data_IF_101612691312
#
_entry.id   IF_101612691312
#
_cell.length_a   1.000
_cell.length_b   1.000
_cell.length_c   1.000
_cell.angle_alpha   90.00
_cell.angle_beta   90.00
_cell.angle_gamma   90.00
#
_symmetry.space_group_name_H-M   'P 1'
#
loop_
_entity.id
_entity.type
_entity.pdbx_description
1 polymer ?
#
# COMPACT_ATOMS: atom_id res chain seq x y z
N UNK A 1 3.22 62.12 36.44
CA UNK A 1 2.58 61.47 35.70
C UNK A 1 3.16 60.93 34.44
N UNK A 2 4.15 60.72 34.14
CA UNK A 2 5.11 60.07 33.27
C UNK A 2 5.87 58.72 32.88
N UNK A 3 5.80 58.44 34.49
CA UNK A 3 6.49 57.18 34.53
C UNK A 3 5.32 56.20 34.41
N UNK A 4 4.17 56.05 34.61
CA UNK A 4 2.81 55.02 34.90
C UNK A 4 2.96 54.79 33.40
N UNK A 5 2.69 55.51 32.39
CA UNK A 5 2.24 55.33 30.84
C UNK A 5 3.64 54.47 29.80
N UNK A 6 4.95 54.64 30.41
CA UNK A 6 5.62 53.38 30.33
C UNK A 6 5.67 52.09 29.67
N UNK A 7 5.11 51.89 31.57
CA UNK A 7 5.08 50.48 31.95
C UNK A 7 4.16 49.71 31.29
N UNK A 8 2.67 49.96 30.61
CA UNK A 8 1.89 49.78 30.74
C UNK A 8 1.88 49.43 29.13
N UNK A 9 2.73 50.22 28.16
CA UNK A 9 3.04 49.74 26.82
C UNK A 9 4.23 48.74 26.79
N UNK A 10 5.15 47.95 27.70
CA UNK A 10 6.04 47.36 27.88
C UNK A 10 5.17 46.13 28.28
N UNK A 11 4.05 45.91 28.72
CA UNK A 11 3.41 44.59 29.30
C UNK A 11 2.21 44.12 28.11
N UNK A 12 2.42 45.15 26.51
CA UNK A 12 1.11 44.58 25.79
C UNK A 12 1.95 43.75 24.82
N UNK A 13 3.40 44.17 24.43
CA UNK A 13 4.16 43.95 23.63
C UNK A 13 5.26 42.74 23.71
N UNK A 14 5.14 42.03 24.82
CA UNK A 14 5.74 40.86 25.34
C UNK A 14 5.20 39.47 25.03
N UNK A 15 3.46 39.67 25.06
CA UNK A 15 3.02 38.65 24.45
C UNK A 15 2.58 38.37 22.69
N UNK A 16 2.79 39.37 21.85
CA UNK A 16 2.72 39.52 20.89
C UNK A 16 3.85 38.90 20.08
N UNK A 17 4.91 39.84 20.58
CA UNK A 17 6.42 38.84 20.32
C UNK A 17 6.82 37.60 20.69
N UNK A 18 6.18 37.23 21.97
CA UNK A 18 6.15 35.33 21.90
C UNK A 18 5.15 34.71 21.05
N UNK A 19 4.04 34.87 20.30
CA UNK A 19 3.54 35.08 19.35
C UNK A 19 3.92 34.78 18.05
N UNK A 20 4.71 35.91 17.51
CA UNK A 20 5.38 36.12 16.28
C UNK A 20 6.40 35.09 16.46
N UNK A 21 7.03 34.62 17.69
CA UNK A 21 8.22 33.69 17.89
C UNK A 21 7.82 32.51 17.78
N UNK A 22 6.70 32.16 18.36
CA UNK A 22 6.26 30.93 17.59
C UNK A 22 5.44 30.55 16.65
N UNK A 23 4.93 31.24 15.79
CA UNK A 23 4.45 31.23 14.24
C UNK A 23 5.75 31.19 13.46
N UNK A 24 6.69 31.99 13.75
CA UNK A 24 7.94 31.98 12.64
C UNK A 24 8.15 30.57 12.65
N UNK A 25 8.86 29.49 14.25
CA UNK A 25 9.02 28.53 14.56
C UNK A 25 8.17 27.78 13.66
N UNK A 26 7.05 27.39 13.95
CA UNK A 26 5.92 26.49 13.12
C UNK A 26 6.31 26.77 11.66
N UNK A 27 6.21 28.14 11.30
CA UNK A 27 6.68 28.22 9.56
C UNK A 27 8.04 27.31 9.10
N UNK A 28 8.85 27.97 9.99
CA UNK A 28 10.22 26.94 9.92
C UNK A 28 9.87 25.74 9.88
N UNK A 29 9.34 24.66 10.85
CA UNK A 29 9.29 23.47 10.74
C UNK A 29 8.32 23.15 9.54
N UNK A 30 7.04 23.67 9.11
CA UNK A 30 6.36 23.53 8.04
C UNK A 30 7.04 23.12 6.46
N UNK A 31 8.23 24.30 6.62
CA UNK A 31 8.72 24.36 5.42
C UNK A 31 10.01 23.01 5.75
N UNK A 32 10.55 22.77 6.61
CA UNK A 32 11.36 21.91 6.55
C UNK A 32 10.71 20.29 6.53
N UNK A 33 9.27 20.40 6.56
CA UNK A 33 8.76 18.95 6.51
C UNK A 33 8.41 18.51 4.85
N UNK A 34 8.19 19.94 4.37
CA UNK A 34 7.77 19.81 3.11
C UNK A 34 8.72 19.75 2.14
N UNK A 35 10.45 20.09 2.42
CA UNK A 35 11.19 20.14 1.86
C UNK A 35 11.93 18.18 2.09
N UNK A 36 11.23 17.43 3.29
CA UNK A 36 11.55 16.20 3.68
C UNK A 36 10.70 15.54 2.99
N UNK A 37 9.70 15.52 2.59
CA UNK A 37 8.85 15.02 1.85
C UNK A 37 9.13 15.45 0.28
N UNK A 38 9.35 16.34 -0.12
CA UNK A 38 10.47 16.21 -1.63
C UNK A 38 11.46 15.94 -1.89
N UNK A 39 12.64 15.74 -1.16
CA UNK A 39 13.40 14.98 -1.04
C UNK A 39 13.49 13.06 -1.00
N UNK A 40 11.84 12.79 -0.10
CA UNK A 40 11.73 11.44 -0.20
C UNK A 40 11.08 11.18 -1.02
N UNK A 41 10.37 11.85 -2.04
CA UNK A 41 9.30 11.63 -2.62
C UNK A 41 10.29 11.06 -4.41
N UNK A 42 9.80 9.57 -5.02
CA UNK A 42 10.55 9.46 -5.66
C UNK A 42 10.03 10.62 -7.08
N UNK A 43 11.35 10.39 -7.85
CA UNK A 43 11.50 10.91 -9.15
C UNK A 43 11.05 10.33 -10.27
N UNK A 44 11.20 8.63 -9.81
CA UNK A 44 10.17 7.92 -10.72
C UNK A 44 9.32 7.50 -10.84
N UNK A 45 7.99 7.38 -11.61
CA UNK A 45 6.79 6.98 -11.63
C UNK A 45 6.45 5.48 -10.10
N UNK A 46 5.57 6.07 -8.92
CA UNK A 46 5.62 4.80 -7.98
C UNK A 46 4.39 4.71 -7.84
N UNK A 47 3.38 3.29 -7.51
CA UNK A 47 2.37 2.73 -7.09
C UNK A 47 2.32 2.93 -5.55
N UNK A 48 1.28 3.54 -5.21
CA UNK A 48 0.80 3.78 -3.66
C UNK A 48 -0.67 3.14 -3.32
N UNK A 49 -0.85 1.73 -2.58
CA UNK A 49 -1.53 1.05 -2.11
C UNK A 49 -2.04 1.52 -0.45
N UNK A 50 -3.05 2.27 -0.71
CA UNK A 50 -4.50 2.44 0.24
C UNK A 50 -4.93 1.48 0.88
N UNK A 51 -4.42 1.13 1.71
CA UNK A 51 -5.84 -0.69 2.27
C UNK A 51 -6.68 -0.78 3.11
N UNK A 52 -6.91 1.17 3.59
CA UNK A 52 -7.67 1.10 4.09
C UNK A 52 -9.20 1.58 3.15
N UNK A 53 -8.52 2.48 2.19
CA UNK A 53 -10.03 2.94 1.39
C UNK A 53 -9.84 1.84 0.43
N UNK A 54 -9.15 0.97 0.01
CA UNK A 54 -9.06 -0.02 -1.42
C UNK A 54 -8.93 0.59 -2.45
N UNK A 55 -7.86 1.39 -2.57
CA UNK A 55 -7.52 1.94 -3.71
C UNK A 55 -5.53 2.28 -4.11
N UNK A 56 -5.77 1.88 -5.35
CA UNK A 56 -4.35 1.59 -6.16
C UNK A 56 -4.50 3.02 -6.86
N UNK A 57 -2.85 3.62 -6.55
CA UNK A 57 -2.59 4.83 -7.62
C UNK A 57 -1.18 4.55 -7.86
N UNK A 58 -1.14 5.26 -9.31
CA UNK A 58 -0.32 5.39 -9.79
C UNK A 58 0.11 6.81 -9.95
N UNK A 59 1.35 7.20 -9.56
CA UNK A 59 1.67 8.52 -9.20
C UNK A 59 3.16 9.20 -9.55
N UNK A 60 3.16 10.11 -10.13
CA UNK A 60 4.24 10.65 -10.38
C UNK A 60 5.03 12.09 -9.88
N UNK A 61 5.45 12.33 -8.99
CA UNK A 61 5.46 13.32 -7.99
C UNK A 61 4.13 13.70 -7.27
N UNK A 62 3.39 14.84 -7.63
CA UNK A 62 2.21 15.49 -7.56
C UNK A 62 0.92 14.46 -8.13
N UNK A 63 1.58 14.17 -9.06
CA UNK A 63 0.42 13.89 -10.18
C UNK A 63 -0.10 12.35 -9.63
N UNK A 64 -1.51 12.27 -9.95
CA UNK A 64 -2.14 10.87 -10.08
C UNK A 64 -2.23 10.61 -11.51
N UNK A 65 -1.44 9.74 -12.03
CA UNK A 65 -1.47 9.06 -13.60
C UNK A 65 -2.73 8.13 -13.67
N UNK A 66 -2.75 7.19 -12.49
CA UNK A 66 -4.32 6.12 -12.61
C UNK A 66 -4.73 6.03 -11.38
N UNK A 67 -5.83 5.37 -11.08
CA UNK A 67 -6.13 5.63 -9.99
C UNK A 67 -7.59 4.16 -10.48
N UNK A 68 -7.25 3.29 -9.13
CA UNK A 68 -7.98 1.81 -9.44
C UNK A 68 -8.95 1.44 -8.16
N UNK A 69 -10.02 1.25 -8.22
CA UNK A 69 -10.54 0.62 -7.02
C UNK A 69 -9.64 -1.17 -7.04
N UNK A 70 -9.37 -1.24 -5.87
CA UNK A 70 -8.32 -2.59 -5.89
C UNK A 70 -9.47 -3.49 -3.93
N UNK A 71 -9.09 -4.52 -4.05
CA UNK A 71 -9.57 -5.49 -2.94
C UNK A 71 -8.37 -5.71 -2.25
N UNK A 72 -7.71 -5.81 -0.88
CA UNK A 72 -6.95 -5.90 -0.11
C UNK A 72 -7.30 -7.14 0.93
N UNK A 73 -5.84 -7.53 1.58
CA UNK A 73 -5.45 -8.09 2.95
C UNK A 73 -7.01 -8.20 3.96
N UNK A 74 -7.37 -9.47 4.39
CA UNK A 74 -8.85 -9.32 5.11
C UNK A 74 -8.66 -8.66 6.58
N UNK A 75 -6.78 -9.58 7.09
CA UNK A 75 -6.72 -9.23 8.10
C UNK A 75 -7.38 -10.80 9.13
N UNK A 76 -7.56 -11.25 8.44
CA UNK A 76 -8.35 -12.58 9.34
C UNK A 76 -6.95 -13.59 9.69
N UNK A 77 -7.48 -14.89 10.64
CA UNK A 77 -6.51 -15.22 10.71
C UNK A 77 -7.18 -16.41 10.73
N UNK A 78 -6.08 -17.67 9.78
CA UNK A 78 -6.25 -19.08 9.68
C UNK A 78 -5.09 -20.16 10.87
N UNK A 79 -5.69 -21.01 11.25
CA UNK A 79 -4.98 -21.93 12.19
C UNK A 79 -5.09 -23.26 11.44
N UNK A 80 -4.74 -24.06 11.20
CA UNK A 80 -4.69 -25.49 10.84
C UNK A 80 -4.26 -26.29 12.28
N UNK A 81 -3.98 -27.83 12.14
CA UNK A 81 -3.85 -28.32 12.72
C UNK A 81 -2.61 -29.09 13.45
N UNK A 82 -1.65 -28.19 12.54
CA UNK A 82 -0.37 -28.41 13.21
C UNK A 82 0.15 -26.80 13.63
N UNK A 83 1.42 -26.58 14.81
CA UNK A 83 1.54 -25.65 15.37
C UNK A 83 1.93 -24.27 14.39
N UNK A 84 2.99 -25.23 13.31
CA UNK A 84 3.28 -23.86 12.29
C UNK A 84 2.12 -23.40 10.88
N UNK A 85 1.01 -24.06 11.06
CA UNK A 85 0.18 -23.89 10.28
C UNK A 85 -1.16 -22.44 11.25
N UNK A 86 -0.72 -21.12 10.67
CA UNK A 86 -0.93 -20.21 10.95
C UNK A 86 -0.63 -19.11 10.30
N UNK A 87 -1.78 -18.09 9.55
CA UNK A 87 -1.49 -17.16 8.63
C UNK A 87 -2.48 -16.34 9.43
N UNK A 88 -1.70 -14.92 8.59
CA UNK A 88 -2.83 -13.74 8.97
C UNK A 88 -2.91 -12.71 7.61
N UNK A 89 -4.01 -12.87 7.05
CA UNK A 89 -3.94 -12.41 5.57
C UNK A 89 -4.16 -10.86 5.80
N UNK A 90 -2.98 -10.45 5.95
CA UNK A 90 -2.77 -8.69 5.61
C UNK A 90 -1.97 -8.19 4.40
N UNK A 91 -1.94 -7.68 3.58
CA UNK A 91 -1.47 -7.28 2.89
C UNK A 91 -0.50 -6.00 3.57
N UNK A 92 0.92 -6.66 3.53
CA UNK A 92 1.99 -6.21 4.74
C UNK A 92 2.13 -4.80 3.76
N UNK A 93 2.58 -4.26 4.87
CA UNK A 93 2.73 -2.12 4.93
C UNK A 93 3.88 -2.23 4.80
N UNK A 94 4.36 -1.02 4.57
CA UNK A 94 5.94 -0.37 4.15
C UNK A 94 6.05 -0.04 2.42
N UNK A 95 7.62 0.18 2.63
CA UNK A 95 7.85 0.30 1.03
C UNK A 95 8.62 -1.12 0.37
N UNK A 96 8.26 -1.23 -0.87
CA UNK A 96 8.87 -2.59 -1.67
C UNK A 96 9.10 -1.88 -3.05
N UNK A 97 9.27 -2.48 -3.85
CA UNK A 97 9.66 -2.53 -5.36
C UNK A 97 8.89 -3.33 -6.53
N UNK A 98 8.15 -2.93 -7.23
CA UNK A 98 8.45 -4.16 -8.16
C UNK A 98 9.33 -5.00 -8.67
N UNK A 99 9.62 -6.32 -8.29
CA UNK A 99 10.50 -6.84 -8.76
C UNK A 99 10.48 -8.18 -10.20
N UNK A 100 9.05 -8.60 -10.50
CA UNK A 100 8.62 -8.84 -11.13
C UNK A 100 7.15 -8.70 -11.79
N UNK A 101 7.24 -9.28 -13.07
CA UNK A 101 6.08 -8.79 -14.36
C UNK A 101 5.66 -10.61 -14.38
N UNK A 102 4.88 -10.80 -14.41
CA UNK A 102 4.53 -11.97 -15.52
C UNK A 102 3.00 -12.03 -16.05
N UNK A 103 3.23 -12.34 -17.58
CA UNK A 103 1.88 -12.80 -17.91
C UNK A 103 1.75 -14.44 -17.78
N UNK A 104 -0.18 -14.26 -18.25
CA UNK A 104 -0.33 -15.55 -17.90
C UNK A 104 -0.15 -16.37 -16.52
N UNK A 105 -0.03 -15.37 -15.05
CA UNK A 105 0.56 -15.63 -13.78
C UNK A 105 0.11 -17.38 -13.30
N UNK A 106 0.65 -18.47 -13.30
CA UNK A 106 0.12 -19.70 -12.34
C UNK A 106 0.38 -19.45 -11.31
N UNK A 107 -1.00 -19.45 -10.73
CA UNK A 107 -1.03 -19.83 -9.10
C UNK A 107 -0.52 -21.04 -8.72
N UNK A 108 0.05 -21.14 -7.82
CA UNK A 108 0.67 -22.15 -6.90
C UNK A 108 0.18 -22.15 -5.28
N UNK A 109 -0.89 -22.82 -5.42
CA UNK A 109 -1.81 -22.99 -4.08
C UNK A 109 -1.37 -23.42 -3.16
N UNK A 110 -0.88 -22.61 -2.09
CA UNK A 110 -0.28 -22.53 -0.72
C UNK A 110 -1.13 -23.21 0.22
N UNK A 111 -0.16 -23.81 1.12
CA UNK A 111 -0.84 -24.96 2.08
C UNK A 111 -2.37 -24.60 3.14
N UNK A 112 -2.07 -22.88 2.59
CA UNK A 112 -3.25 -22.55 3.76
C UNK A 112 -4.90 -22.70 2.82
N UNK A 113 -4.86 -22.37 1.74
CA UNK A 113 -6.12 -22.92 0.22
C UNK A 113 -6.25 -24.29 1.04
N UNK A 114 -5.83 -25.03 0.91
CA UNK A 114 -6.08 -26.94 1.28
C UNK A 114 -6.95 -26.29 3.02
N UNK A 115 -6.53 -25.92 3.25
CA UNK A 115 -6.82 -25.71 4.82
C UNK A 115 -8.18 -25.17 5.10
N UNK A 116 -8.28 -23.96 4.16
CA UNK A 116 -9.36 -23.37 4.43
C UNK A 116 -10.64 -23.40 3.60
N UNK A 117 -10.62 -24.72 2.29
CA UNK A 117 -10.80 -25.60 1.55
C UNK A 117 -11.35 -26.95 2.47
N UNK A 118 -10.84 -27.02 3.39
CA UNK A 118 -11.59 -29.00 4.20
C UNK A 118 -10.61 -29.66 3.47
N UNK A 119 -9.37 -29.39 2.10
CA UNK A 119 -8.94 -30.53 1.39
C UNK A 119 -7.63 -30.92 1.85
N UNK A 120 -7.41 -32.11 1.53
CA UNK A 120 -5.73 -32.41 1.74
C UNK A 120 -4.53 -31.89 1.13
N UNK A 121 -3.76 -31.88 2.13
CA UNK A 121 -2.76 -31.46 1.45
C UNK A 121 -2.00 -31.99 0.45
N UNK A 122 -1.21 -32.09 -0.79
CA UNK A 122 -0.38 -32.96 -1.08
C UNK A 122 0.51 -32.77 -0.78
N UNK A 123 1.40 -33.67 -0.42
CA UNK A 123 2.78 -34.25 -0.07
C UNK A 123 3.99 -33.59 -0.88
N UNK A 124 3.87 -34.19 -2.45
CA UNK A 124 4.72 -33.49 -3.02
C UNK A 124 4.38 -32.52 -3.76
N UNK A 125 5.03 -31.76 -4.03
CA UNK A 125 5.56 -29.77 -4.66
C UNK A 125 5.15 -30.18 -5.73
N UNK A 126 5.33 -31.37 -7.23
CA UNK A 126 4.75 -31.22 -7.95
C UNK A 126 3.32 -31.56 -8.33
N UNK A 127 2.89 -31.97 -7.43
CA UNK A 127 1.50 -32.32 -7.13
C UNK A 127 0.21 -31.54 -7.50
N UNK A 128 -0.38 -31.93 -8.92
CA UNK A 128 -1.26 -31.01 -9.84
C UNK A 128 -2.49 -30.19 -9.30
N UNK A 129 -2.59 -30.43 -8.13
CA UNK A 129 -3.98 -29.98 -7.10
C UNK A 129 -3.65 -28.68 -6.99
N UNK A 130 -2.23 -28.65 -6.75
CA UNK A 130 -1.41 -27.16 -6.17
C UNK A 130 -1.35 -26.07 -7.37
N UNK A 131 -1.53 -26.68 -9.02
CA UNK A 131 -1.43 -25.72 -10.00
C UNK A 131 -2.89 -25.33 -10.17
N UNK A 132 -3.47 -23.69 -10.71
CA UNK A 132 -4.00 -23.39 -11.09
C UNK A 132 -4.30 -21.87 -12.04
N UNK A 133 -4.31 -22.21 -13.72
CA UNK A 133 -4.53 -21.13 -14.47
C UNK A 133 -5.57 -20.19 -13.94
N UNK A 134 -5.51 -19.15 -14.93
CA UNK A 134 -6.40 -17.73 -14.87
C UNK A 134 -7.36 -17.79 -13.46
N UNK A 135 -7.11 -18.07 -12.33
CA UNK A 135 -7.35 -17.29 -11.14
C UNK A 135 -6.78 -16.02 -10.79
N UNK A 136 -5.48 -15.42 -11.32
CA UNK A 136 -4.74 -14.39 -10.92
C UNK A 136 -4.96 -13.25 -12.23
N UNK A 137 -5.86 -13.47 -12.87
CA UNK A 137 -6.18 -12.61 -14.49
C UNK A 137 -5.32 -12.99 -15.31
N UNK A 138 -4.85 -12.13 -16.13
CA UNK A 138 -4.06 -11.92 -17.38
C UNK A 138 -2.22 -11.49 -16.61
N UNK A 139 -2.23 -10.95 -15.54
CA UNK A 139 -0.98 -10.21 -15.52
C UNK A 139 -0.81 -10.53 -13.85
N UNK A 140 0.31 -10.19 -12.90
CA UNK A 140 0.59 -10.04 -12.11
C UNK A 140 1.97 -9.41 -11.97
N UNK A 141 1.97 -8.42 -10.67
CA UNK A 141 3.06 -7.59 -10.40
C UNK A 141 3.14 -7.83 -9.21
N UNK A 142 4.28 -8.62 -9.25
CA UNK A 142 4.76 -8.85 -7.80
C UNK A 142 5.93 -7.97 -6.76
N UNK A 143 5.64 -7.89 -6.01
CA UNK A 143 6.44 -6.40 -5.00
C UNK A 143 7.26 -7.22 -3.73
N UNK A 144 6.97 -8.17 -3.68
CA UNK A 144 7.45 -9.27 -2.72
C UNK A 144 7.82 -10.74 -3.39
N UNK A 145 7.92 -11.63 -2.46
CA UNK A 145 8.14 -12.89 -2.92
C UNK A 145 7.02 -14.12 -3.32
N UNK A 146 5.76 -13.52 -1.92
CA UNK A 146 4.30 -14.03 -2.47
C UNK A 146 2.96 -13.39 -2.39
N UNK A 147 3.46 -12.22 -3.04
CA UNK A 147 2.56 -10.61 -2.86
C UNK A 147 2.36 -9.90 -3.88
N UNK A 148 1.55 -10.02 -4.87
CA UNK A 148 1.78 -9.14 -5.35
C UNK A 148 0.21 -8.31 -6.20
N UNK A 149 0.08 -7.70 -6.88
CA UNK A 149 -0.80 -7.30 -7.90
C UNK A 149 -1.38 -7.73 -9.13
N UNK A 150 -2.85 -8.43 -9.19
CA UNK A 150 -3.13 -9.44 -9.69
C UNK A 150 -4.52 -9.34 -10.22
N UNK A 151 -5.22 -9.29 -11.17
CA UNK A 151 -6.71 -9.98 -11.63
C UNK A 151 -7.77 -10.53 -10.38
N UNK A 152 -8.84 -10.37 -11.01
CA UNK A 152 -9.67 -11.19 -10.18
C UNK A 152 -10.89 -11.58 -11.19
N UNK A 153 -11.33 -13.04 -11.11
CA UNK A 153 -12.64 -12.99 -11.55
C UNK A 153 -13.93 -12.74 -10.81
N UNK A 154 -13.95 -12.07 -9.76
CA UNK A 154 -14.82 -11.21 -9.39
C UNK A 154 -14.68 -10.04 -8.86
N UNK A 155 -14.76 -9.26 -9.93
CA UNK A 155 -15.00 -7.41 -9.76
C UNK A 155 -15.97 -7.12 -8.52
N UNK A 156 -16.94 -7.58 -8.01
CA UNK A 156 -18.29 -7.48 -7.22
C UNK A 156 -17.62 -7.45 -6.43
N UNK A 157 -16.48 -7.67 -6.04
CA UNK A 157 -15.32 -7.41 -4.80
C UNK A 157 -14.09 -6.66 -4.41
N UNK A 158 -14.03 -5.84 -5.41
CA UNK A 158 -13.18 -4.88 -5.28
C UNK A 158 -14.01 -3.46 -4.33
N UNK A 159 -12.92 -2.70 -3.62
CA UNK A 159 -13.29 -1.88 -2.73
C UNK A 159 -13.53 -3.01 -1.28
N UNK A 160 -13.41 -4.02 -0.95
CA UNK A 160 -13.51 -4.47 -0.22
C UNK A 160 -11.84 -5.24 0.71
N UNK A 161 -11.54 -5.20 1.82
CA UNK A 161 -10.37 -6.49 2.57
C UNK A 161 -11.18 -7.69 2.60
N UNK A 162 -10.66 -8.24 1.76
CA UNK A 162 -11.24 -9.76 1.60
C UNK A 162 -10.32 -10.54 0.99
N UNK A 163 -8.92 -10.34 0.42
CA UNK A 163 -7.58 -11.25 -0.06
C UNK A 163 -7.49 -11.54 1.06
N UNK A 164 -6.20 -12.93 0.56
CA UNK A 164 -5.06 -13.49 1.76
C UNK A 164 -3.51 -12.88 1.29
N UNK A 165 -3.87 -11.27 1.06
CA UNK A 165 -2.60 -10.45 1.31
C UNK A 165 -2.37 -10.10 -0.13
N UNK A 166 -2.52 -10.62 -1.21
CA UNK A 166 -2.83 -9.89 -2.16
C UNK A 166 -3.30 -9.03 -3.22
N UNK A 167 -3.40 -7.55 -3.72
CA UNK A 167 -3.75 -6.62 -4.17
C UNK A 167 -4.63 -7.29 -5.14
N UNK A 168 -6.06 -7.14 -5.56
CA UNK A 168 -6.96 -7.80 -6.73
C UNK A 168 -7.06 -5.89 -7.39
N UNK A 169 -6.84 -5.91 -8.25
CA UNK A 169 -7.65 -5.32 -9.76
C UNK A 169 -8.85 -5.47 -10.37
N UNK A 170 -9.51 -4.77 -10.98
CA UNK A 170 -10.47 -4.86 -12.18
C UNK A 170 -8.93 -5.22 -13.43
N UNK A 171 -9.63 -6.24 -14.36
CA UNK A 171 -8.58 -6.34 -15.88
C UNK A 171 -8.24 -5.06 -16.60
N UNK A 172 -9.10 -4.01 -16.59
CA UNK A 172 -8.69 -3.31 -17.61
C UNK A 172 -7.31 -2.26 -16.97
N UNK A 173 -8.08 -1.90 -15.41
CA UNK A 173 -6.29 -1.28 -14.72
C UNK A 173 -5.68 -2.50 -14.44
N UNK A 174 -5.83 -3.52 -14.25
CA UNK A 174 -4.75 -4.34 -14.33
C UNK A 174 -3.63 -4.06 -15.32
N UNK A 175 -4.68 -4.38 -16.78
CA UNK A 175 -3.64 -4.07 -17.96
C UNK A 175 -2.96 -2.68 -18.37
N UNK A 176 -3.49 -1.76 -17.35
CA UNK A 176 -2.84 -0.48 -17.59
C UNK A 176 -1.58 -0.59 -16.56
N UNK A 177 -1.95 -0.91 -16.03
CA UNK A 177 -0.38 -1.29 -14.69
C UNK A 177 0.76 -1.98 -15.23
N UNK A 178 0.25 -3.11 -15.98
CA UNK A 178 0.84 -4.61 -16.19
C UNK A 178 1.59 -3.14 -17.71
N UNK A 179 1.46 -2.70 -18.43
CA UNK A 179 1.70 -2.12 -19.24
C UNK A 179 2.99 -0.85 -19.31
N UNK A 180 2.31 -0.10 -18.17
CA UNK A 180 3.22 1.40 -17.82
C UNK A 180 4.43 1.29 -16.91
N UNK A 181 4.10 0.09 -15.35
CA UNK A 181 4.82 -0.09 -14.78
C UNK A 181 6.02 -1.06 -14.80
N UNK A 182 7.20 -0.28 -14.36
CA UNK A 182 8.41 -1.32 -15.17
C UNK A 182 8.97 -1.99 -13.74
N UNK A 183 10.35 -2.07 -13.61
CA UNK A 183 10.62 -3.06 -12.81
C UNK A 183 11.70 -2.28 -12.04
N UNK A 184 11.46 -2.37 -10.41
CA UNK A 184 11.90 -1.29 -9.67
C UNK A 184 11.41 0.04 -9.50
N UNK A 185 10.33 0.39 -10.23
CA UNK A 185 9.34 1.20 -9.59
C UNK A 185 9.04 0.85 -7.80
N UNK A 186 9.04 2.25 -6.84
CA UNK A 186 8.86 1.95 -5.71
C UNK A 186 6.91 1.69 -5.81
N UNK A 187 6.76 0.64 -4.39
CA UNK A 187 5.42 0.42 -4.16
C UNK A 187 5.41 0.73 -2.57
N UNK A 188 4.43 1.66 -1.98
CA UNK A 188 3.82 2.13 -0.82
C UNK A 188 3.04 1.46 -0.55
N UNK A 189 2.69 0.82 0.41
CA UNK A 189 1.46 0.04 1.26
C UNK A 189 1.65 0.85 2.51
N UNK A 190 0.41 0.84 3.01
CA UNK A 190 -0.26 1.55 4.38
C UNK A 190 -2.10 1.84 4.64
#
# INVERSE_FOLDING_TARGET
MIAILISALVLCVAPAQAMQASLAELASEHRRLLQTIEDQTPQTPYIVINTHDNQLLLRQGDAVLRQATCATGSGRKLEGDKRWHRWTFDTPKGRFAIARKVADPLWIRPTWDFIENAEEIPVFAEDRRRFQYGVLGEYALYFLKDFMIHGTLFEVNLGKSITHGCVRVGGEDLQYFYETVELGWPVFIY
#
